data_IF_444979881519
#
_entry.id   IF_444979881519
#
_cell.length_a   1.000
_cell.length_b   1.000
_cell.length_c   1.000
_cell.angle_alpha   90.00
_cell.angle_beta   90.00
_cell.angle_gamma   90.00
#
_symmetry.space_group_name_H-M   'P 1'
#
loop_
_entity.id
_entity.type
_entity.pdbx_description
1 polymer ?
#
# COMPACT_ATOMS: atom_id res chain seq x y z
N UNK A 1 6.00 -28.07 8.85
CA UNK A 1 5.16 -28.18 10.40
C UNK A 1 5.38 -26.46 10.75
N UNK A 2 6.75 -26.14 10.38
CA UNK A 2 7.35 -25.11 11.47
C UNK A 2 6.67 -23.93 11.26
N UNK A 3 6.29 -23.40 10.05
CA UNK A 3 5.78 -22.00 10.55
C UNK A 3 4.73 -21.32 11.07
N UNK A 4 3.44 -22.31 11.56
CA UNK A 4 2.71 -21.74 12.50
C UNK A 4 3.10 -21.89 13.68
N UNK A 5 4.06 -22.66 14.21
CA UNK A 5 4.93 -22.51 15.25
C UNK A 5 6.05 -21.21 15.48
N UNK A 6 6.52 -20.74 14.27
CA UNK A 6 7.43 -19.91 13.95
C UNK A 6 6.76 -18.75 14.10
N UNK A 7 5.60 -18.74 13.20
CA UNK A 7 4.47 -17.16 13.49
C UNK A 7 4.10 -17.01 14.99
N UNK A 8 3.91 -17.86 15.77
CA UNK A 8 3.27 -17.63 17.01
C UNK A 8 4.34 -17.66 18.32
N UNK A 9 5.51 -18.13 17.57
CA UNK A 9 7.12 -17.32 18.36
C UNK A 9 7.40 -15.85 17.99
N UNK A 10 7.51 -15.72 16.46
CA UNK A 10 7.38 -13.91 15.95
C UNK A 10 6.25 -13.19 16.74
N UNK A 11 5.27 -13.41 17.22
CA UNK A 11 4.14 -12.73 18.00
C UNK A 11 4.31 -12.63 19.17
N UNK A 12 5.05 -13.42 19.87
CA UNK A 12 5.46 -13.85 21.31
C UNK A 12 7.34 -13.00 21.56
N UNK A 13 7.52 -12.97 20.05
CA UNK A 13 9.27 -12.16 20.64
C UNK A 13 9.13 -10.83 20.77
N UNK A 14 8.44 -10.26 19.44
CA UNK A 14 7.76 -9.42 19.08
C UNK A 14 7.08 -8.49 20.55
N UNK A 15 7.28 -7.45 20.63
CA UNK A 15 6.85 -6.57 21.99
C UNK A 15 5.37 -6.53 21.59
N UNK A 16 4.65 -6.95 21.22
CA UNK A 16 3.55 -6.37 20.73
C UNK A 16 2.52 -5.99 21.90
N UNK A 17 1.43 -5.24 21.90
CA UNK A 17 0.31 -4.60 22.66
C UNK A 17 -0.55 -6.26 22.47
N UNK A 18 -1.07 -7.17 23.40
CA UNK A 18 -2.14 -8.10 23.35
C UNK A 18 -3.18 -8.48 22.49
N UNK A 19 -4.14 -6.72 22.37
CA UNK A 19 -4.71 -6.50 21.58
C UNK A 19 -4.23 -6.79 20.13
N UNK A 20 -3.12 -6.64 19.42
CA UNK A 20 -2.64 -6.75 18.36
C UNK A 20 -2.26 -8.23 18.32
N UNK A 21 -1.74 -9.25 19.09
CA UNK A 21 -1.62 -10.63 19.08
C UNK A 21 -3.28 -11.20 18.95
N UNK A 22 -4.20 -10.79 19.79
CA UNK A 22 -5.30 -11.15 19.76
C UNK A 22 -6.30 -11.03 18.30
N UNK A 23 -6.02 -9.77 17.73
CA UNK A 23 -5.97 -9.54 16.12
C UNK A 23 -5.69 -9.98 15.63
N UNK A 24 -4.42 -10.56 15.63
CA UNK A 24 -3.65 -11.60 14.29
C UNK A 24 -4.34 -12.37 13.91
N UNK A 25 -3.44 -12.67 12.77
CA UNK A 25 -4.21 -14.00 11.60
C UNK A 25 -4.05 -15.66 12.48
N UNK A 26 -5.26 -15.94 12.88
CA UNK A 26 -5.60 -17.03 13.87
C UNK A 26 -4.74 -18.56 12.75
N UNK A 27 -3.88 -18.89 12.21
CA UNK A 27 -3.10 -19.59 11.35
C UNK A 27 -3.53 -21.17 11.86
N UNK A 28 -3.36 -21.21 13.01
CA UNK A 28 -3.96 -22.42 13.60
C UNK A 28 -5.29 -22.81 13.11
N UNK A 29 -6.48 -21.99 13.50
CA UNK A 29 -7.54 -22.12 13.84
C UNK A 29 -7.89 -22.27 12.13
N UNK A 30 -7.90 -21.26 11.42
CA UNK A 30 -7.54 -21.05 10.20
C UNK A 30 -7.27 -22.67 8.72
N UNK A 31 -6.42 -22.95 9.58
CA UNK A 31 -5.50 -24.53 9.38
C UNK A 31 -6.69 -25.56 9.69
N UNK A 32 -7.29 -25.31 11.16
CA UNK A 32 -7.90 -26.56 11.16
C UNK A 32 -9.93 -26.48 10.56
N UNK A 33 -10.09 -25.04 10.23
CA UNK A 33 -10.83 -25.26 8.63
C UNK A 33 -10.98 -25.45 7.91
N UNK A 34 -9.82 -25.77 7.30
CA UNK A 34 -8.98 -25.93 5.78
C UNK A 34 -9.39 -27.79 6.01
N UNK A 35 -8.93 -28.25 7.05
CA UNK A 35 -9.16 -29.49 7.41
C UNK A 35 -10.70 -30.15 6.65
N UNK A 36 -11.49 -29.04 7.45
CA UNK A 36 -13.03 -29.38 7.59
C UNK A 36 -13.50 -29.25 6.19
N UNK A 37 -13.15 -28.37 4.68
CA UNK A 37 -13.39 -27.86 4.05
C UNK A 37 -12.63 -29.11 3.18
N UNK A 38 -11.71 -30.05 3.44
CA UNK A 38 -11.24 -30.78 3.03
C UNK A 38 -11.97 -32.79 3.18
N UNK A 39 -12.59 -32.53 4.44
CA UNK A 39 -13.16 -33.59 4.76
C UNK A 39 -14.78 -33.64 3.78
N UNK A 40 -15.32 -32.03 3.93
CA UNK A 40 -16.65 -31.82 2.97
C UNK A 40 -16.31 -31.95 1.70
N UNK A 41 -15.21 -31.93 1.39
CA UNK A 41 -15.31 -32.05 -0.20
C UNK A 41 -15.11 -33.40 -0.61
N UNK A 42 -13.86 -34.00 0.42
CA UNK A 42 -13.67 -35.99 0.05
C UNK A 42 -15.13 -36.45 -0.11
N UNK A 43 -16.04 -35.81 0.88
CA UNK A 43 -17.51 -36.41 1.60
C UNK A 43 -18.46 -36.37 0.10
N UNK A 44 -18.37 -35.83 -0.62
CA UNK A 44 -18.94 -34.98 -1.82
C UNK A 44 -18.44 -35.78 -3.05
N UNK A 45 -17.49 -36.56 -3.09
CA UNK A 45 -16.34 -37.12 -3.47
C UNK A 45 -16.05 -36.25 -4.48
N UNK A 46 -15.47 -35.17 -4.09
CA UNK A 46 -14.64 -33.82 -4.90
C UNK A 46 -13.44 -33.72 -3.77
N UNK A 47 -12.34 -34.74 -3.66
CA UNK A 47 -11.41 -34.73 -3.01
C UNK A 47 -10.37 -34.26 -4.61
N UNK A 48 -8.96 -33.80 -3.75
CA UNK A 48 -7.72 -32.87 -4.51
C UNK A 48 -7.43 -33.54 -5.68
N UNK A 49 -7.60 -34.68 -5.77
CA UNK A 49 -7.09 -35.81 -6.85
C UNK A 49 -8.54 -35.47 -8.08
N UNK A 50 -9.41 -35.54 -7.95
CA UNK A 50 -10.57 -35.64 -8.62
C UNK A 50 -10.98 -34.19 -9.06
N UNK A 51 -10.93 -32.90 -8.03
CA UNK A 51 -10.91 -31.54 -8.69
C UNK A 51 -9.27 -30.95 -9.63
N UNK A 52 -8.16 -31.38 -9.10
CA UNK A 52 -7.21 -31.24 -10.21
C UNK A 52 -7.43 -32.04 -11.30
N UNK A 53 -8.10 -33.08 -11.81
CA UNK A 53 -8.36 -33.62 -13.02
C UNK A 53 -9.57 -32.67 -13.63
N UNK A 54 -10.54 -32.57 -13.17
CA UNK A 54 -11.48 -31.84 -13.45
C UNK A 54 -11.02 -30.40 -13.79
N UNK A 55 -9.73 -29.53 -13.17
CA UNK A 55 -9.67 -28.31 -13.59
C UNK A 55 -8.61 -28.83 -14.62
N UNK A 56 -7.51 -29.94 -14.92
CA UNK A 56 -7.09 -30.37 -16.06
C UNK A 56 -8.10 -30.13 -17.14
N UNK A 57 -8.93 -31.07 -17.27
CA UNK A 57 -10.02 -31.21 -18.55
C UNK A 57 -10.88 -29.89 -19.04
N UNK A 58 -10.89 -29.27 -17.73
CA UNK A 58 -11.47 -27.46 -17.64
C UNK A 58 -10.04 -26.29 -18.66
N UNK A 59 -9.11 -27.07 -18.56
CA UNK A 59 -8.19 -26.09 -19.16
C UNK A 59 -7.51 -26.50 -20.56
N UNK A 60 -7.77 -28.32 -20.84
CA UNK A 60 -7.42 -28.60 -22.25
C UNK A 60 -8.62 -28.86 -23.10
N UNK A 61 -9.65 -28.39 -23.24
CA UNK A 61 -10.77 -28.55 -23.91
C UNK A 61 -9.99 -27.51 -25.41
N UNK A 62 -10.82 -27.35 -26.49
CA UNK A 62 -10.31 -26.98 -28.05
C UNK A 62 -10.02 -25.63 -27.92
N UNK A 63 -8.73 -25.46 -27.90
CA UNK A 63 -7.59 -24.13 -28.06
C UNK A 63 -8.52 -22.91 -28.61
N UNK A 64 -9.69 -22.97 -29.21
CA UNK A 64 -9.98 -21.94 -30.11
C UNK A 64 -10.89 -20.94 -30.15
N UNK A 65 -11.65 -20.62 -29.05
CA UNK A 65 -12.73 -19.95 -28.17
C UNK A 65 -11.70 -19.52 -26.04
N UNK A 66 -11.18 -18.92 -26.11
CA UNK A 66 -10.37 -17.82 -25.20
C UNK A 66 -10.96 -18.20 -23.96
N UNK A 67 -9.72 -18.00 -23.01
CA UNK A 67 -10.22 -18.08 -21.18
C UNK A 67 -11.35 -17.96 -20.95
N UNK A 68 -12.32 -16.92 -21.39
CA UNK A 68 -13.38 -16.80 -20.56
C UNK A 68 -14.52 -18.29 -20.65
N UNK A 69 -14.12 -19.36 -21.45
CA UNK A 69 -15.05 -20.45 -20.98
C UNK A 69 -14.46 -21.52 -20.18
N UNK A 70 -13.39 -21.63 -19.90
CA UNK A 70 -13.23 -22.36 -18.70
C UNK A 70 -13.20 -21.94 -17.33
N UNK A 71 -13.69 -20.00 -17.30
CA UNK A 71 -14.09 -20.08 -15.86
C UNK A 71 -15.67 -19.86 -16.14
N UNK A 72 -16.52 -20.49 -16.92
CA UNK A 72 -17.98 -20.73 -17.34
C UNK A 72 -18.01 -21.59 -17.06
N UNK A 73 -16.84 -23.07 -16.80
CA UNK A 73 -17.09 -24.24 -16.50
C UNK A 73 -17.08 -24.88 -15.38
N UNK A 74 -16.00 -24.03 -14.30
CA UNK A 74 -15.73 -24.47 -13.40
C UNK A 74 -15.39 -23.21 -12.37
N UNK A 75 -16.04 -22.25 -11.25
CA UNK A 75 -15.67 -21.37 -10.79
C UNK A 75 -16.14 -21.15 -9.76
N UNK A 76 -14.81 -20.95 -8.77
CA UNK A 76 -14.99 -20.76 -7.52
C UNK A 76 -14.76 -18.93 -7.02
N UNK A 77 -16.71 -18.94 -7.20
CA UNK A 77 -17.14 -17.40 -7.18
C UNK A 77 -17.29 -16.65 -5.65
N UNK A 78 -17.17 -15.83 -5.22
CA UNK A 78 -17.84 -15.25 -4.02
C UNK A 78 -18.74 -14.01 -4.16
N UNK A 79 -20.09 -13.96 -3.70
CA UNK A 79 -20.76 -12.40 -3.76
C UNK A 79 -20.48 -11.42 -2.92
N UNK A 80 -20.10 -10.18 -3.09
CA UNK A 80 -19.40 -9.23 -3.02
C UNK A 80 -20.14 -7.81 -3.16
N UNK A 81 -21.34 -8.10 -2.79
CA UNK A 81 -21.61 -6.07 -2.31
C UNK A 81 -22.04 -5.80 -0.63
N UNK A 82 -21.49 -4.79 -0.15
CA UNK A 82 -21.87 -5.21 1.79
C UNK A 82 -23.02 -5.18 2.23
N UNK A 83 -24.10 -5.02 1.30
CA UNK A 83 -25.79 -5.79 2.28
C UNK A 83 -26.02 -6.99 1.66
N UNK A 84 -25.38 -7.85 0.56
CA UNK A 84 -25.77 -9.36 -0.03
C UNK A 84 -24.28 -10.36 1.39
N UNK A 85 -24.90 -11.12 1.94
CA UNK A 85 -24.27 -11.98 1.88
C UNK A 85 -22.53 -12.74 1.63
N UNK A 86 -21.52 -13.00 2.49
CA UNK A 86 -20.42 -14.02 1.65
C UNK A 86 -20.36 -15.15 1.69
N UNK A 87 -21.11 -15.28 0.77
CA UNK A 87 -21.28 -17.19 0.11
C UNK A 87 -20.10 -17.46 -0.86
N UNK A 88 -19.09 -17.91 -0.70
CA UNK A 88 -18.62 -18.97 -1.51
C UNK A 88 -19.18 -19.79 -2.29
N UNK A 89 -18.83 -19.96 -3.32
CA UNK A 89 -20.01 -21.31 -4.21
C UNK A 89 -18.69 -22.15 -4.95
N UNK A 90 -19.30 -23.10 -5.62
CA UNK A 90 -18.18 -23.88 -6.65
C UNK A 90 -19.29 -24.29 -7.52
N UNK A 91 -19.14 -23.61 -8.50
CA UNK A 91 -19.77 -23.82 -9.88
C UNK A 91 -19.61 -24.82 -10.87
N UNK A 92 -20.38 -25.80 -11.15
CA UNK A 92 -19.77 -26.56 -12.37
C UNK A 92 -20.99 -27.10 -13.31
N UNK A 93 -20.11 -26.79 -14.34
CA UNK A 93 -21.72 -26.90 -15.78
C UNK A 93 -21.70 -28.42 -15.80
N UNK A 94 -22.81 -28.85 -16.42
CA UNK A 94 -23.32 -30.02 -16.60
C UNK A 94 -23.54 -30.65 -17.69
N UNK A 95 -23.79 -31.73 -18.42
CA UNK A 95 -24.27 -31.98 -19.71
C UNK A 95 -25.59 -32.24 -19.44
N UNK A 96 -26.95 -31.53 -19.71
CA UNK A 96 -28.28 -31.84 -19.94
C UNK A 96 -28.63 -33.14 -20.14
N UNK A 97 -28.25 -33.74 -20.80
CA UNK A 97 -28.74 -35.22 -21.57
C UNK A 97 -28.52 -36.47 -20.04
N UNK A 98 -27.19 -36.40 -19.77
CA UNK A 98 -26.69 -37.86 -18.68
C UNK A 98 -26.58 -37.30 -17.31
N UNK A 99 -26.11 -35.59 -17.03
CA UNK A 99 -25.66 -34.89 -15.70
C UNK A 99 -24.54 -35.42 -15.40
N UNK A 100 -23.94 -35.50 -16.57
CA UNK A 100 -22.40 -35.94 -16.22
C UNK A 100 -21.63 -34.19 -16.46
N UNK A 101 -20.61 -34.05 -15.66
CA UNK A 101 -19.60 -32.46 -15.83
C UNK A 101 -19.51 -32.80 -17.51
N UNK A 102 -20.12 -31.54 -18.25
CA UNK A 102 -18.66 -31.72 -19.10
C UNK A 102 -17.54 -31.86 -19.39
N UNK A 103 -16.79 -32.70 -20.05
CA UNK A 103 -15.66 -32.84 -20.32
C UNK A 103 -15.08 -33.96 -19.13
N UNK A 104 -15.91 -34.26 -17.70
CA UNK A 104 -15.39 -34.98 -16.92
C UNK A 104 -15.38 -36.50 -16.21
N UNK A 105 -14.27 -37.12 -16.36
CA UNK A 105 -14.43 -38.43 -15.66
C UNK A 105 -14.95 -38.60 -14.28
N UNK A 106 -15.74 -38.47 -13.57
CA UNK A 106 -16.45 -38.38 -12.46
C UNK A 106 -16.25 -40.09 -12.48
N UNK A 107 -16.27 -40.43 -10.46
CA UNK A 107 -16.86 -41.49 -10.14
C UNK A 107 -18.30 -41.60 -10.48
N UNK A 108 -19.00 -42.71 -10.29
CA UNK A 108 -20.13 -42.97 -10.26
C UNK A 108 -20.92 -42.58 -9.04
N UNK A 109 -19.98 -42.55 -7.99
CA UNK A 109 -20.32 -41.92 -6.89
C UNK A 109 -20.53 -40.72 -6.62
N UNK A 110 -19.54 -39.94 -7.02
CA UNK A 110 -19.38 -38.40 -7.46
C UNK A 110 -20.80 -37.91 -8.45
N UNK A 111 -20.82 -38.57 -9.82
CA UNK A 111 -21.68 -38.17 -10.65
C UNK A 111 -23.49 -38.30 -10.09
N UNK A 112 -23.28 -38.81 -8.95
CA UNK A 112 -25.03 -39.31 -8.07
C UNK A 112 -25.28 -38.26 -7.79
N UNK A 113 -23.97 -37.76 -6.31
CA UNK A 113 -24.22 -36.63 -5.74
C UNK A 113 -24.41 -35.38 -6.97
N UNK A 114 -23.87 -35.25 -7.57
CA UNK A 114 -23.80 -33.95 -8.32
C UNK A 114 -25.62 -34.18 -9.17
N UNK A 115 -25.84 -34.75 -9.98
CA UNK A 115 -27.23 -35.33 -10.11
C UNK A 115 -28.47 -34.62 -8.99
N UNK A 116 -28.26 -34.96 -7.85
CA UNK A 116 -28.77 -35.33 -6.66
C UNK A 116 -28.89 -33.37 -6.36
N UNK A 117 -27.98 -33.02 -6.22
CA UNK A 117 -27.59 -31.32 -6.16
C UNK A 117 -28.20 -30.87 -7.49
N UNK A 118 -28.24 -30.78 -8.84
CA UNK A 118 -29.02 -30.53 -9.56
C UNK A 118 -30.37 -30.75 -9.30
N UNK A 119 -30.57 -31.98 -9.73
CA UNK A 119 -32.55 -31.91 -9.11
C UNK A 119 -32.90 -31.06 -7.86
N UNK A 120 -32.29 -31.06 -6.69
CA UNK A 120 -32.80 -30.33 -5.61
C UNK A 120 -32.61 -28.41 -6.05
N UNK A 121 -31.34 -28.39 -6.78
CA UNK A 121 -31.63 -26.87 -7.15
C UNK A 121 -32.68 -26.44 -8.08
N UNK A 122 -33.14 -27.58 -8.71
CA UNK A 122 -34.24 -27.19 -9.83
C UNK A 122 -35.77 -27.11 -9.12
N UNK A 123 -35.97 -27.83 -7.96
CA UNK A 123 -37.16 -27.96 -6.91
C UNK A 123 -37.15 -26.65 -6.49
N UNK A 124 -36.37 -26.43 -6.12
CA UNK A 124 -35.83 -24.85 -5.27
C UNK A 124 -36.82 -23.67 -6.73
N UNK A 125 -36.21 -23.98 -7.79
CA UNK A 125 -36.70 -22.74 -8.81
C UNK A 125 -37.92 -22.77 -9.33
N UNK A 126 -38.73 -24.20 -8.96
CA UNK A 126 -40.19 -24.41 -9.40
C UNK A 126 -40.86 -23.72 -7.76
N UNK A 127 -40.44 -23.41 -7.02
CA UNK A 127 -41.05 -22.60 -6.08
C UNK A 127 -41.79 -21.78 -5.79
N UNK A 128 -41.16 -20.63 -6.62
CA UNK A 128 -40.78 -19.09 -6.00
C UNK A 128 -41.63 -18.22 -7.05
N UNK A 129 -42.29 -18.67 -8.06
CA UNK A 129 -43.81 -17.80 -8.55
C UNK A 129 -45.11 -18.50 -8.39
N UNK A 130 -45.24 -18.22 -7.28
CA UNK A 130 -47.08 -17.82 -6.89
C UNK A 130 -46.83 -16.82 -5.60
N UNK A 131 -46.89 -15.50 -6.48
CA UNK A 131 -47.25 -14.60 -5.69
C UNK A 131 -49.07 -14.45 -5.31
N UNK A 132 -49.29 -14.49 -3.99
CA UNK A 132 -50.64 -14.03 -3.76
C UNK A 132 -51.44 -13.04 -4.09
N UNK A 133 -51.82 -12.73 -4.81
CA UNK A 133 -52.86 -11.39 -5.51
C UNK A 133 -54.38 -12.00 -5.17
N UNK A 134 -54.97 -11.98 -4.01
CA UNK A 134 -56.38 -12.16 -3.84
C UNK A 134 -57.26 -10.92 -4.65
N UNK A 135 -58.05 -11.16 -5.59
CA UNK A 135 -59.59 -10.26 -5.28
C UNK A 135 -60.48 -10.51 -5.44
N UNK A 136 -61.42 -10.95 -4.76
CA UNK A 136 -63.02 -11.60 -4.44
C UNK A 136 -63.79 -10.27 -6.06
N UNK A 137 -64.41 -11.42 -6.29
CA UNK A 137 -65.89 -11.01 -6.81
C UNK A 137 -66.96 -11.72 -6.94
N UNK A 138 -68.46 -11.75 -6.20
CA UNK A 138 -69.71 -12.12 -6.00
C UNK A 138 -70.17 -12.26 -7.42
N UNK A 139 -71.13 -13.47 -8.33
CA UNK A 139 -72.02 -13.30 -8.99
C UNK A 139 -72.72 -12.22 -9.26
N UNK A 140 -72.90 -11.43 -10.21
CA UNK A 140 -74.72 -11.05 -10.73
C UNK A 140 -74.75 -11.67 -11.73
N UNK A 141 -76.22 -12.16 -12.48
CA UNK A 141 -76.36 -12.53 -13.97
C UNK A 141 -77.01 -11.26 -15.04
N UNK A 142 -77.21 -11.82 -16.02
CA UNK A 142 -78.65 -11.03 -17.34
C UNK A 142 -78.11 -10.44 -18.43
N UNK A 143 -78.39 -11.48 -19.38
CA UNK A 143 -79.16 -10.82 -20.66
C UNK A 143 -78.90 -10.50 -22.04
N UNK A 144 -78.89 -11.15 -22.99
CA UNK A 144 -79.41 -10.72 -24.29
C UNK A 144 -78.27 -10.50 -25.32
N UNK A 145 -78.79 -10.97 -26.50
CA UNK A 145 -78.47 -10.59 -28.02
C UNK A 145 -77.74 -10.04 -28.61
N UNK A 146 -77.69 -10.02 -29.93
CA UNK A 146 -76.85 -9.17 -31.19
C UNK A 146 -76.28 -9.62 -31.86
N UNK A 147 -76.43 -10.65 -32.61
CA UNK A 147 -75.96 -11.23 -34.18
C UNK A 147 -74.48 -9.71 -35.11
N UNK A 148 -73.62 -10.78 -36.11
CA UNK A 148 -73.69 -10.19 -37.20
C UNK A 148 -71.97 -9.27 -37.55
N UNK A 149 -71.26 -9.63 -38.14
CA UNK A 149 -70.93 -10.74 -39.42
C UNK A 149 -69.90 -10.41 -40.17
N UNK A 150 -69.63 -11.01 -41.13
CA UNK A 150 -68.95 -10.55 -41.81
C UNK A 150 -67.24 -10.22 -42.05
N UNK A 151 -66.13 -10.62 -42.77
CA UNK A 151 -66.07 -11.82 -43.89
C UNK A 151 -64.42 -11.72 -44.31
N UNK A 152 -64.11 -13.10 -44.76
CA UNK A 152 -63.27 -13.58 -45.08
C UNK A 152 -63.32 -13.34 -46.83
N UNK A 153 -62.55 -13.36 -47.88
CA UNK A 153 -61.05 -14.41 -47.88
C UNK A 153 -60.32 -14.36 -48.73
N UNK A 154 -58.84 -14.76 -48.91
CA UNK A 154 -58.13 -15.28 -50.12
C UNK A 154 -57.32 -15.80 -49.84
N UNK A 155 -56.64 -17.17 -50.00
CA UNK A 155 -55.18 -17.81 -49.97
C UNK A 155 -54.95 -17.74 -51.55
N UNK A 156 -54.09 -18.35 -52.24
CA UNK A 156 -53.43 -19.37 -51.86
C UNK A 156 -51.68 -19.55 -51.75
N UNK A 157 -50.99 -20.84 -52.24
CA UNK A 157 -49.82 -20.66 -51.47
C UNK A 157 -48.47 -20.89 -52.23
N UNK A 158 -47.21 -20.54 -51.77
CA UNK A 158 -45.66 -21.49 -52.85
C UNK A 158 -45.23 -20.43 -51.73
N UNK A 159 -44.51 -21.56 -50.86
CA UNK A 159 -43.58 -23.12 -51.16
C UNK A 159 -42.35 -22.22 -51.57
N UNK A 160 -41.60 -21.80 -50.60
CA UNK A 160 -39.86 -22.47 -51.12
C UNK A 160 -39.02 -21.88 -49.52
N UNK A 161 -38.32 -23.07 -49.43
CA UNK A 161 -37.37 -23.20 -48.21
C UNK A 161 -35.86 -22.09 -47.77
N UNK A 162 -36.15 -21.22 -46.98
CA UNK A 162 -34.87 -20.73 -46.34
C UNK A 162 -34.53 -21.48 -45.17
N UNK A 163 -33.75 -21.76 -45.35
CA UNK A 163 -33.04 -22.27 -44.16
C UNK A 163 -32.34 -21.37 -43.10
N UNK A 164 -32.92 -21.27 -42.20
CA UNK A 164 -32.49 -20.56 -41.04
C UNK A 164 -31.67 -20.98 -40.17
N UNK A 165 -29.95 -20.65 -40.04
CA UNK A 165 -29.49 -21.76 -39.49
C UNK A 165 -29.79 -21.44 -37.75
N UNK A 166 -29.95 -22.30 -36.85
CA UNK A 166 -30.37 -22.50 -35.92
C UNK A 166 -29.21 -22.78 -35.03
N UNK A 167 -28.87 -21.46 -34.71
CA UNK A 167 -27.56 -21.08 -34.14
C UNK A 167 -27.95 -21.66 -32.66
N UNK A 168 -28.02 -23.12 -32.78
CA UNK A 168 -27.61 -23.94 -31.39
C UNK A 168 -26.51 -23.42 -30.44
N UNK A 169 -27.24 -22.13 -29.23
CA UNK A 169 -26.64 -22.11 -28.18
C UNK A 169 -27.21 -23.45 -27.32
N UNK A 170 -26.24 -24.10 -26.86
CA UNK A 170 -26.00 -25.29 -26.12
C UNK A 170 -26.57 -24.28 -24.58
N UNK A 171 -27.71 -24.47 -23.97
CA UNK A 171 -27.54 -24.30 -22.86
C UNK A 171 -27.12 -24.95 -21.83
N UNK A 172 -26.00 -24.22 -21.39
CA UNK A 172 -25.07 -24.84 -20.09
C UNK A 172 -26.08 -24.65 -19.10
N UNK A 173 -25.88 -26.26 -18.59
CA UNK A 173 -26.38 -26.44 -16.98
C UNK A 173 -25.55 -26.41 -16.25
N UNK A 174 -25.50 -25.21 -14.80
CA UNK A 174 -25.32 -24.85 -13.90
C UNK A 174 -24.95 -25.53 -12.57
N UNK A 175 -24.40 -26.37 -11.80
CA UNK A 175 -24.76 -26.43 -10.38
C UNK A 175 -23.89 -25.96 -9.08
N UNK A 176 -24.67 -25.25 -8.41
CA UNK A 176 -24.21 -24.80 -7.11
C UNK A 176 -23.59 -25.80 -6.19
N UNK A 177 -22.41 -25.76 -5.51
CA UNK A 177 -22.20 -26.56 -4.85
C UNK A 177 -21.68 -25.86 -3.52
N UNK A 178 -22.84 -25.78 -2.54
CA UNK A 178 -23.00 -24.71 -1.54
C UNK A 178 -21.82 -25.48 -0.55
N UNK A 179 -20.55 -25.12 -0.09
CA UNK A 179 -19.79 -25.50 0.62
C UNK A 179 -19.88 -24.09 2.11
N UNK A 180 -19.83 -25.37 2.87
CA UNK A 180 -20.57 -24.92 4.55
C UNK A 180 -19.29 -24.09 5.32
N UNK A 181 -18.21 -25.20 4.82
CA UNK A 181 -16.87 -25.06 6.15
C UNK A 181 -16.32 -24.27 5.29
N UNK A 182 -15.88 -24.00 4.06
CA UNK A 182 -15.24 -22.88 3.58
C UNK A 182 -15.85 -21.62 4.02
N UNK A 183 -16.85 -21.13 3.87
CA UNK A 183 -17.77 -19.84 4.49
C UNK A 183 -17.76 -19.48 5.76
N UNK A 184 -17.07 -20.73 6.60
CA UNK A 184 -16.40 -20.49 7.85
C UNK A 184 -14.95 -20.02 7.59
N UNK A 185 -14.32 -20.46 7.01
CA UNK A 185 -13.02 -19.65 6.96
C UNK A 185 -12.70 -19.09 6.29
N UNK A 186 -13.70 -18.34 5.16
CA UNK A 186 -13.38 -16.84 4.58
C UNK A 186 -14.49 -16.20 5.75
N UNK A 187 -14.76 -15.96 6.45
CA UNK A 187 -15.75 -15.19 7.32
C UNK A 187 -14.98 -14.74 8.46
N UNK A 188 -14.22 -16.21 9.05
CA UNK A 188 -13.12 -15.73 10.11
C UNK A 188 -11.73 -14.77 9.41
N UNK A 189 -11.56 -14.77 8.37
CA UNK A 189 -10.54 -14.34 7.64
C UNK A 189 -10.70 -12.59 7.23
N UNK A 190 -11.85 -13.02 7.00
CA UNK A 190 -11.94 -11.42 6.73
C UNK A 190 -12.70 -10.52 7.87
N UNK A 191 -13.10 -11.32 8.99
CA UNK A 191 -12.97 -10.73 10.00
C UNK A 191 -11.82 -10.27 10.87
N UNK A 192 -10.56 -10.93 11.00
CA UNK A 192 -9.48 -11.22 10.79
C UNK A 192 -8.70 -9.88 10.36
N UNK A 193 -9.36 -9.62 9.14
CA UNK A 193 -8.59 -8.71 8.09
C UNK A 193 -9.23 -7.75 9.03
N UNK A 194 -10.34 -6.96 8.80
CA UNK A 194 -11.11 -6.19 9.23
C UNK A 194 -10.39 -5.41 10.89
N UNK A 195 -10.16 -6.42 11.76
CA UNK A 195 -9.64 -6.66 12.51
C UNK A 195 -8.48 -5.15 12.57
N UNK A 196 -7.22 -6.39 11.95
CA UNK A 196 -6.15 -5.63 11.84
C UNK A 196 -6.28 -4.44 10.78
N UNK A 197 -7.14 -3.81 9.73
CA UNK A 197 -6.89 -2.90 9.50
C UNK A 197 -8.01 -1.71 10.62
N UNK A 198 -8.55 -2.28 11.42
CA UNK A 198 -8.78 -1.57 12.49
C UNK A 198 -8.10 -0.69 13.07
N UNK A 199 -7.01 -1.78 13.62
CA UNK A 199 -5.53 -1.83 14.70
C UNK A 199 -4.38 -0.79 13.63
N UNK A 200 -4.27 -0.79 12.51
CA UNK A 200 -3.61 -0.19 11.61
C UNK A 200 -4.06 1.30 11.20
N UNK A 201 -5.25 1.43 11.02
CA UNK A 201 -5.76 3.10 11.49
C UNK A 201 -5.92 3.81 13.02
N UNK A 202 -6.53 2.91 13.74
CA UNK A 202 -5.65 3.28 15.10
C UNK A 202 -4.82 3.82 15.20
N UNK A 203 -3.48 3.06 15.21
CA UNK A 203 -2.18 3.29 15.58
C UNK A 203 -1.80 4.35 14.34
N UNK A 204 -1.42 4.42 12.92
CA UNK A 204 -1.72 5.76 12.10
C UNK A 204 -2.26 6.93 12.53
N UNK A 205 -3.43 7.29 13.02
CA UNK A 205 -4.44 8.20 13.78
C UNK A 205 -3.10 8.51 15.24
N UNK A 206 -2.52 7.51 15.50
CA UNK A 206 -1.88 7.85 16.84
C UNK A 206 -0.42 8.09 16.61
N UNK A 207 -0.09 7.66 15.51
CA UNK A 207 1.20 8.11 14.94
C UNK A 207 1.15 9.69 14.49
N UNK A 208 0.59 9.71 14.19
CA UNK A 208 0.20 11.43 13.01
C UNK A 208 0.06 12.06 14.56
N UNK A 209 -0.58 12.28 15.63
CA UNK A 209 -0.93 13.00 16.51
C UNK A 209 0.17 13.13 17.10
N UNK A 210 1.10 12.22 17.57
CA UNK A 210 2.89 12.47 18.09
C UNK A 210 4.00 12.65 17.32
N UNK A 211 3.20 12.73 16.04
CA UNK A 211 4.17 13.70 14.99
C UNK A 211 4.45 15.07 15.12
N UNK A 212 2.58 15.33 15.16
CA UNK A 212 2.20 16.56 15.11
C UNK A 212 2.90 17.52 16.18
N UNK A 213 2.20 16.79 17.45
CA UNK A 213 2.90 17.31 19.12
C UNK A 213 4.28 17.92 19.02
N UNK A 214 5.06 16.73 18.41
CA UNK A 214 6.58 16.91 18.08
C UNK A 214 6.80 18.25 17.63
N UNK A 215 6.12 18.36 16.63
CA UNK A 215 6.17 19.15 15.42
C UNK A 215 5.91 20.41 16.70
N UNK A 216 4.74 20.52 16.95
CA UNK A 216 4.75 22.30 17.35
C UNK A 216 5.41 22.85 18.85
N UNK A 217 6.09 21.53 19.54
CA UNK A 217 7.25 21.44 20.64
C UNK A 217 8.14 21.69 19.79
N UNK A 218 8.99 21.08 18.65
CA UNK A 218 10.04 21.96 17.81
C UNK A 218 9.84 23.54 16.98
N UNK A 219 8.64 23.41 16.63
CA UNK A 219 7.93 24.86 16.29
C UNK A 219 7.85 25.76 17.52
N UNK A 220 7.70 26.04 18.93
CA UNK A 220 7.85 26.65 19.86
C UNK A 220 9.28 26.67 20.37
N UNK A 221 10.07 25.52 20.29
CA UNK A 221 11.22 26.10 20.52
C UNK A 221 12.36 26.83 19.63
N UNK A 222 11.83 26.72 18.32
CA UNK A 222 12.42 27.04 17.09
C UNK A 222 11.82 29.16 17.76
N UNK A 223 11.04 29.36 17.69
CA UNK A 223 10.39 30.64 18.12
C UNK A 223 11.08 31.08 19.26
N UNK A 224 11.48 30.42 20.43
CA UNK A 224 11.88 31.10 21.55
C UNK A 224 13.65 31.80 20.89
N UNK A 225 13.89 32.55 21.37
CA UNK A 225 15.02 33.86 21.53
C UNK A 225 16.44 33.54 22.19
N UNK A 226 15.93 32.23 22.95
CA UNK A 226 16.78 32.13 24.24
C UNK A 226 18.66 32.03 23.86
N UNK A 227 19.21 31.57 24.24
CA UNK A 227 20.60 31.22 23.86
C UNK A 227 20.72 29.89 24.63
N UNK A 228 19.67 29.38 25.35
CA UNK A 228 19.38 28.05 25.14
C UNK A 228 18.94 27.47 24.30
N UNK A 229 17.49 27.50 23.83
CA UNK A 229 16.78 27.47 22.63
C UNK A 229 17.88 27.02 21.27
N UNK A 230 18.77 28.62 20.85
CA UNK A 230 19.56 28.07 20.15
C UNK A 230 20.89 26.88 20.45
N UNK A 231 21.39 26.52 21.24
CA UNK A 231 22.19 25.57 21.27
C UNK A 231 21.14 24.65 21.11
N UNK A 232 20.11 24.11 21.53
CA UNK A 232 19.31 23.28 21.40
C UNK A 232 18.90 22.64 20.20
N UNK A 233 18.78 23.77 19.29
CA UNK A 233 18.91 23.31 18.01
C UNK A 233 19.73 23.11 17.22
N UNK A 234 20.56 23.75 17.38
CA UNK A 234 22.13 23.51 17.37
C UNK A 234 22.18 21.11 17.22
N UNK A 235 21.79 21.08 18.34
CA UNK A 235 21.57 19.93 18.88
C UNK A 235 20.45 18.81 18.17
N UNK A 236 19.61 19.34 17.71
CA UNK A 236 18.76 18.92 17.09
C UNK A 236 19.01 18.69 15.40
N UNK A 237 20.02 19.74 14.72
CA UNK A 237 20.23 19.41 13.76
C UNK A 237 21.25 18.31 13.53
N UNK A 238 22.23 18.30 14.52
CA UNK A 238 22.79 17.10 14.63
C UNK A 238 21.92 15.73 14.67
N UNK A 239 20.90 15.49 15.46
CA UNK A 239 20.36 14.42 15.19
C UNK A 239 19.53 14.41 14.18
N UNK A 240 18.86 15.51 13.28
CA UNK A 240 18.33 14.70 12.18
C UNK A 240 18.84 14.92 11.21
N UNK A 241 20.44 15.23 11.34
CA UNK A 241 21.50 14.85 9.88
C UNK A 241 21.51 13.41 10.21
N UNK A 242 22.24 12.64 11.54
CA UNK A 242 21.80 11.40 11.80
C UNK A 242 20.81 11.05 11.38
N UNK A 243 19.65 10.93 11.61
CA UNK A 243 18.56 11.04 11.29
C UNK A 243 18.06 10.10 9.86
N UNK A 244 18.36 11.03 9.03
CA UNK A 244 18.56 11.22 7.41
C UNK A 244 19.50 10.63 6.98
N UNK A 245 20.66 10.55 7.52
CA UNK A 245 21.84 9.87 7.07
C UNK A 245 21.19 8.40 7.20
N UNK A 246 20.75 7.61 8.09
CA UNK A 246 20.31 6.03 8.53
C UNK A 246 19.59 5.87 7.82
N UNK A 247 18.77 6.22 7.17
CA UNK A 247 18.19 6.22 6.19
C UNK A 247 17.01 4.71 6.40
N UNK A 248 16.28 5.27 7.46
CA UNK A 248 15.65 4.06 8.28
C UNK A 248 14.46 3.11 8.10
N UNK A 249 13.66 3.56 7.10
CA UNK A 249 12.61 3.20 6.69
C UNK A 249 12.44 3.37 4.58
N UNK A 250 13.28 4.13 4.07
CA UNK A 250 13.77 4.64 2.73
C UNK A 250 14.76 4.64 2.56
N UNK A 251 15.47 3.66 1.00
CA UNK A 251 16.37 3.94 1.07
C UNK A 251 16.33 5.24 -0.48
N UNK A 252 17.33 5.66 -0.32
CA UNK A 252 17.89 6.72 -2.02
C UNK A 252 19.04 6.11 -2.50
N UNK A 253 19.59 4.84 -1.95
CA UNK A 253 21.00 3.97 -3.28
C UNK A 253 19.84 3.59 -4.29
N UNK A 254 20.87 3.61 -5.51
CA UNK A 254 20.14 3.23 -6.51
C UNK A 254 19.67 1.54 -6.84
N UNK A 255 20.42 1.12 -5.84
CA UNK A 255 20.07 -1.10 -5.85
C UNK A 255 19.30 -1.08 -4.86
N UNK A 256 18.96 -0.52 -4.15
CA UNK A 256 17.62 -0.65 -3.14
C UNK A 256 16.74 0.45 -2.74
N UNK A 257 16.56 1.32 -3.85
CA UNK A 257 15.47 2.82 -3.65
C UNK A 257 13.59 2.06 -3.54
N UNK A 258 13.68 3.04 -2.83
CA UNK A 258 12.20 3.17 -1.54
C UNK A 258 12.34 2.49 -0.55
N UNK A 259 10.99 1.59 -0.14
CA UNK A 259 10.80 1.36 0.84
C UNK A 259 11.19 0.27 1.28
N UNK A 260 11.82 0.04 2.51
CA UNK A 260 12.92 -0.99 3.21
C UNK A 260 11.57 -1.40 3.86
N UNK A 261 12.20 -3.02 4.30
CA UNK A 261 11.54 -4.47 5.05
C UNK A 261 11.83 -3.93 6.36
N UNK A 262 10.91 -4.75 7.39
CA UNK A 262 11.12 -4.37 8.47
C UNK A 262 12.47 -4.78 9.13
N UNK A 263 12.98 -5.78 8.76
CA UNK A 263 14.24 -6.30 8.93
C UNK A 263 15.94 -5.52 8.59
N UNK A 264 15.65 -4.85 7.70
CA UNK A 264 16.33 -3.75 7.01
C UNK A 264 16.78 -2.48 8.27
N UNK A 265 14.81 -2.23 7.97
CA UNK A 265 14.66 -0.94 8.96
C UNK A 265 15.24 -1.12 10.24
N UNK A 266 15.13 -2.05 10.68
CA UNK A 266 15.59 -2.93 11.94
C UNK A 266 16.82 -2.35 12.49
N UNK A 267 17.34 -2.30 11.50
CA UNK A 267 19.19 -2.47 11.57
C UNK A 267 19.81 -1.58 10.92
N UNK A 268 19.04 -0.53 10.52
CA UNK A 268 18.94 0.84 10.09
C UNK A 268 18.70 1.47 11.42
N UNK A 269 17.79 1.25 12.09
CA UNK A 269 17.48 2.01 13.71
C UNK A 269 18.21 1.76 14.50
N UNK A 270 18.63 0.49 14.61
CA UNK A 270 19.61 0.11 15.84
C UNK A 270 20.85 0.69 15.27
N UNK A 271 21.50 1.18 14.46
CA UNK A 271 22.65 1.83 13.83
C UNK A 271 22.45 3.34 14.31
N UNK A 272 21.13 3.86 13.81
CA UNK A 272 21.01 5.39 14.44
C UNK A 272 20.86 5.49 15.68
N UNK A 273 19.95 4.61 16.64
CA UNK A 273 20.06 4.87 18.23
C UNK A 273 21.54 4.74 18.98
N UNK A 274 22.28 3.55 18.33
CA UNK A 274 23.75 3.72 18.80
C UNK A 274 24.46 4.52 18.24
N UNK A 275 24.68 5.04 17.26
CA UNK A 275 25.17 6.56 16.76
C UNK A 275 25.09 7.53 17.59
N UNK A 276 23.46 7.61 18.23
CA UNK A 276 22.91 8.29 19.22
C UNK A 276 23.31 8.73 20.30
N UNK A 277 23.97 7.20 20.31
CA UNK A 277 24.17 7.00 22.02
C UNK A 277 26.17 7.55 22.18
N UNK A 278 26.50 7.13 20.87
CA UNK A 278 27.65 7.77 20.88
C UNK A 278 28.13 9.18 20.66
N UNK A 279 27.13 9.80 20.38
CA UNK A 279 27.75 11.35 20.78
C UNK A 279 26.64 11.96 21.74
N UNK A 280 26.60 10.94 23.52
CA UNK A 280 25.95 11.42 24.03
C UNK A 280 26.33 13.04 25.04
N UNK A 281 27.39 13.54 24.63
CA UNK A 281 27.69 15.10 24.70
C UNK A 281 26.44 16.23 23.77
N UNK A 282 26.43 15.82 22.96
CA UNK A 282 25.21 16.67 22.34
C UNK A 282 24.13 16.27 22.41
N UNK A 283 23.50 14.91 22.98
CA UNK A 283 22.16 14.80 23.75
C UNK A 283 22.34 15.34 25.12
N UNK A 284 23.35 15.63 25.83
CA UNK A 284 23.26 15.89 27.05
C UNK A 284 22.71 17.82 27.21
N UNK A 285 23.09 18.20 25.85
CA UNK A 285 22.83 19.82 25.49
C UNK A 285 21.16 20.17 25.30
N UNK A 286 20.57 18.95 25.47
CA UNK A 286 19.42 19.20 24.95
C UNK A 286 18.23 19.36 26.99
N UNK A 287 17.86 20.58 26.97
CA UNK A 287 16.92 20.65 28.25
C UNK A 287 15.54 19.11 28.79
N UNK A 288 15.28 19.99 29.67
CA UNK A 288 14.29 18.33 30.04
C UNK A 288 13.14 18.43 29.21
N UNK A 289 12.47 19.45 28.41
CA UNK A 289 11.60 19.35 26.98
C UNK A 289 11.83 18.79 26.26
N UNK A 290 12.85 19.40 25.76
CA UNK A 290 13.61 19.06 24.67
C UNK A 290 14.35 17.43 24.67
N UNK A 291 14.57 16.80 25.86
CA UNK A 291 15.02 15.71 26.12
C UNK A 291 13.82 14.86 25.87
N UNK A 292 12.62 15.04 26.76
CA UNK A 292 11.26 14.74 26.51
C UNK A 292 10.63 14.47 24.90
N UNK A 293 10.99 15.47 24.23
CA UNK A 293 10.93 15.85 22.84
C UNK A 293 11.78 14.18 22.01
N UNK A 294 13.08 14.35 22.27
CA UNK A 294 13.78 13.58 21.52
C UNK A 294 13.44 11.99 21.95
N UNK A 295 12.96 11.41 23.01
CA UNK A 295 12.08 10.12 23.17
C UNK A 295 11.33 10.24 22.66
N UNK A 296 10.42 10.89 22.33
CA UNK A 296 8.97 11.43 22.15
C UNK A 296 9.54 10.53 20.31
N UNK A 297 10.53 11.25 19.52
CA UNK A 297 10.56 10.91 18.54
C UNK A 297 11.38 9.78 18.25
N UNK A 298 12.23 9.09 19.06
CA UNK A 298 12.49 7.80 19.24
C UNK A 298 12.10 7.16 19.04
N UNK A 299 10.69 7.03 19.93
CA UNK A 299 9.52 6.18 20.06
C UNK A 299 8.56 6.40 19.12
N UNK A 300 8.17 7.59 18.17
CA UNK A 300 7.61 7.32 17.17
C UNK A 300 8.11 6.04 16.26
N UNK A 301 9.37 6.73 16.09
CA UNK A 301 10.55 5.56 15.03
C UNK A 301 10.11 4.01 15.67
N UNK A 302 10.13 3.96 16.27
CA UNK A 302 10.37 2.85 17.07
C UNK A 302 8.84 1.88 16.80
N UNK A 303 7.99 2.67 17.04
CA UNK A 303 6.33 2.69 16.75
C UNK A 303 5.60 1.96 15.34
N UNK A 304 6.73 2.75 14.26
CA UNK A 304 6.32 2.46 13.15
C UNK A 304 6.81 1.35 12.30
N UNK A 305 8.18 1.08 13.14
CA UNK A 305 8.83 -0.18 12.67
C UNK A 305 8.24 -1.29 13.87
N UNK A 306 7.59 -1.43 14.82
CA UNK A 306 7.00 -2.26 15.23
C UNK A 306 5.58 -2.72 14.44
N UNK A 307 4.95 -1.77 13.99
CA UNK A 307 4.20 -1.80 12.89
C UNK A 307 4.46 -2.27 11.86
N UNK A 308 5.02 -2.18 11.02
CA UNK A 308 5.86 -2.43 9.93
C UNK A 308 6.29 -4.16 10.37
N UNK A 309 6.72 -4.57 11.43
CA UNK A 309 6.92 -6.04 11.64
C UNK A 309 5.51 -6.60 11.84
N UNK A 310 4.57 -5.78 12.45
CA UNK A 310 3.41 -6.76 12.50
C UNK A 310 2.60 -6.49 11.08
N UNK A 311 2.55 -5.93 10.76
CA UNK A 311 2.21 -6.06 8.88
C UNK A 311 2.88 -7.12 8.07
N UNK A 312 4.23 -6.77 8.47
CA UNK A 312 4.41 -8.23 7.60
C UNK A 312 4.42 -9.67 7.89
N UNK A 313 4.29 -9.53 9.18
CA UNK A 313 4.36 -11.17 9.67
C UNK A 313 2.97 -11.16 9.05
N UNK A 314 2.08 -10.82 9.67
CA UNK A 314 0.62 -11.26 9.10
C UNK A 314 0.50 -10.88 7.61
N UNK A 315 0.89 -10.19 6.49
CA UNK A 315 1.11 -10.52 5.16
C UNK A 315 1.52 -11.41 4.80
N UNK A 316 2.52 -12.12 5.48
CA UNK A 316 2.71 -13.18 5.43
C UNK A 316 2.26 -14.67 5.51
N UNK A 317 1.58 -14.83 6.69
CA UNK A 317 0.57 -15.32 7.55
C UNK A 317 -0.61 -15.57 6.67
N UNK A 318 -1.43 -14.34 6.01
CA UNK A 318 -2.15 -14.35 4.88
C UNK A 318 -2.17 -15.45 3.68
N UNK A 319 -0.95 -14.90 3.39
CA UNK A 319 -0.47 -15.30 1.94
C UNK A 319 -0.04 -17.02 1.95
N UNK A 320 0.22 -17.21 3.38
CA UNK A 320 0.81 -18.86 3.42
C UNK A 320 -0.53 -19.55 3.63
N UNK A 321 -1.65 -19.20 4.30
CA UNK A 321 -2.82 -19.69 4.96
C UNK A 321 -3.50 -19.75 3.84
N UNK A 322 -3.62 -18.58 2.48
CA UNK A 322 -4.69 -18.55 1.29
C UNK A 322 -3.85 -19.79 0.11
N UNK A 323 -2.68 -19.92 0.14
CA UNK A 323 -1.83 -20.99 -0.79
C UNK A 323 -1.89 -22.17 0.18
N UNK A 324 -2.56 -22.33 1.26
CA UNK A 324 -2.45 -23.27 2.03
C UNK A 324 -3.84 -23.88 1.88
N UNK A 325 -5.05 -23.34 1.97
CA UNK A 325 -6.41 -23.73 1.51
C UNK A 325 -6.29 -23.98 -0.19
N UNK A 326 -5.58 -23.31 -1.09
CA UNK A 326 -5.51 -23.99 -2.53
C UNK A 326 -4.60 -25.33 -2.45
N UNK A 327 -4.07 -25.14 -2.11
CA UNK A 327 -3.18 -26.70 -2.28
C UNK A 327 -3.78 -27.70 -1.61
N UNK A 328 -4.85 -27.71 -0.68
CA UNK A 328 -5.25 -28.87 -0.21
C UNK A 328 -7.19 -28.93 -0.57
N UNK A 329 -7.74 -28.13 -0.72
CA UNK A 329 -8.74 -28.01 -1.45
C UNK A 329 -9.26 -27.83 -2.85
N UNK A 330 -7.70 -27.18 -3.74
CA UNK A 330 -8.03 -27.36 -5.41
C UNK A 330 -8.74 -26.92 -5.73
N UNK A 331 -9.77 -25.48 -4.54
CA UNK A 331 -10.24 -24.80 -5.02
C UNK A 331 -9.88 -23.14 -5.87
N UNK A 332 -8.83 -23.24 -5.91
CA UNK A 332 -7.84 -21.90 -6.61
C UNK A 332 -8.02 -20.70 -6.00
N UNK A 333 -8.72 -20.31 -5.13
CA UNK A 333 -9.90 -19.68 -4.17
C UNK A 333 -8.70 -18.25 -4.65
N UNK A 334 -6.91 -18.33 -4.35
CA UNK A 334 -6.07 -17.36 -4.38
C UNK A 334 -6.54 -16.00 -5.47
N UNK A 335 -6.85 -16.72 -6.94
CA UNK A 335 -7.61 -15.13 -7.79
C UNK A 335 -8.70 -14.60 -7.35
N UNK A 336 -9.50 -14.92 -6.57
CA UNK A 336 -11.32 -14.53 -6.38
C UNK A 336 -10.73 -14.05 -4.73
N UNK A 337 -9.77 -14.44 -4.26
CA UNK A 337 -10.01 -13.96 -2.79
C UNK A 337 -8.84 -12.72 -2.84
N UNK A 338 -7.67 -12.97 -3.60
CA UNK A 338 -6.99 -11.54 -3.70
C UNK A 338 -7.87 -10.39 -4.28
N UNK A 339 -8.51 -10.38 -5.07
CA UNK A 339 -8.98 -9.41 -5.85
C UNK A 339 -10.15 -8.71 -4.71
N UNK A 340 -10.62 -9.44 -3.39
CA UNK A 340 -12.20 -9.07 -2.63
C UNK A 340 -11.06 -9.30 -1.51
N UNK A 341 -10.67 -9.63 -1.05
CA UNK A 341 -10.18 -10.12 0.59
C UNK A 341 -9.00 -9.41 0.83
N UNK A 342 -8.06 -9.03 -0.52
CA UNK A 342 -6.29 -8.60 -0.56
C UNK A 342 -6.52 -7.43 -0.99
N UNK A 343 -7.48 -6.44 -1.44
CA UNK A 343 -7.77 -4.70 -1.37
C UNK A 343 -7.62 -4.89 -0.35
N UNK A 344 -7.62 -4.69 0.80
CA UNK A 344 -8.12 -4.03 2.27
C UNK A 344 -6.98 -3.61 2.57
N UNK A 345 -7.00 -2.40 3.17
CA UNK A 345 -5.99 -1.13 2.69
C UNK A 345 -4.75 -1.92 3.90
N UNK A 346 -4.77 -2.24 4.76
CA UNK A 346 -4.12 -3.40 5.53
C UNK A 346 -2.52 -3.65 4.83
N UNK A 347 -3.16 -4.30 3.33
CA UNK A 347 -2.03 -4.90 2.18
C UNK A 347 -1.69 -4.34 1.43
N UNK A 348 -2.50 -2.83 0.82
CA UNK A 348 -2.17 -2.28 0.06
C UNK A 348 -1.12 -0.83 0.15
N UNK A 349 -1.30 0.05 1.32
CA UNK A 349 -0.80 1.02 2.17
C UNK A 349 0.77 1.02 2.34
N UNK A 350 1.49 1.32 1.76
CA UNK A 350 2.68 1.94 2.11
C UNK A 350 2.93 2.65 3.48
N UNK A 351 2.56 2.27 4.34
CA UNK A 351 2.21 3.01 5.64
C UNK A 351 3.91 3.42 5.68
N UNK A 352 4.72 3.33 5.67
CA UNK A 352 6.47 3.55 6.14
C UNK A 352 6.72 4.48 5.00
N UNK A 353 6.13 4.82 4.00
CA UNK A 353 6.22 5.89 3.03
C UNK A 353 4.83 7.01 3.32
N UNK A 354 4.08 6.59 3.75
CA UNK A 354 2.85 8.12 4.56
C UNK A 354 3.51 8.73 5.71
N UNK A 355 4.15 7.64 6.67
CA UNK A 355 4.64 8.11 7.54
C UNK A 355 5.62 9.35 7.89
N UNK A 356 6.99 8.75 6.75
CA UNK A 356 8.30 9.05 6.72
C UNK A 356 8.01 10.64 6.04
N UNK A 357 6.68 10.80 5.33
CA UNK A 357 6.20 12.00 4.31
C UNK A 357 6.18 12.81 5.19
N UNK A 358 5.45 12.43 6.13
CA UNK A 358 4.60 13.38 7.53
C UNK A 358 5.66 13.88 8.16
N UNK A 359 6.71 12.97 8.82
CA UNK A 359 7.81 13.26 10.08
C UNK A 359 8.50 13.82 8.86
N UNK A 360 8.97 14.42 7.66
CA UNK A 360 9.84 15.03 6.96
C UNK A 360 9.09 16.62 6.63
N UNK A 361 7.92 16.94 7.09
CA UNK A 361 6.86 17.45 6.56
C UNK A 361 6.78 18.57 8.25
N UNK A 362 6.05 17.80 9.19
CA UNK A 362 5.81 18.08 10.56
C UNK A 362 7.16 18.64 11.08
N UNK A 363 8.35 17.95 10.97
CA UNK A 363 9.14 17.63 11.87
C UNK A 363 10.65 17.93 11.34
N UNK A 364 10.97 17.17 10.27
CA UNK A 364 12.46 17.67 9.82
C UNK A 364 12.25 18.66 9.11
N UNK A 365 11.67 19.57 8.20
CA UNK A 365 11.52 21.02 7.54
C UNK A 365 11.50 21.61 9.25
N UNK A 366 10.50 21.55 10.27
CA UNK A 366 10.50 22.94 11.43
C UNK A 366 12.19 23.54 11.32
N UNK A 367 12.66 22.31 11.35
CA UNK A 367 14.51 22.73 11.65
C UNK A 367 15.32 23.02 10.47
N UNK A 368 15.43 24.11 9.68
CA UNK A 368 16.05 23.86 8.55
C UNK A 368 17.29 23.15 9.08
N UNK A 369 18.53 22.46 8.23
CA UNK A 369 19.42 21.45 7.73
C UNK A 369 20.52 22.50 6.83
N UNK A 370 21.71 22.64 7.47
CA UNK A 370 22.94 23.09 6.52
C UNK A 370 22.92 22.71 5.24
N UNK A 371 22.92 21.49 4.73
CA UNK A 371 22.91 20.77 3.46
C UNK A 371 22.08 21.36 2.29
N UNK A 372 20.65 22.23 2.83
CA UNK A 372 20.00 22.80 1.55
C UNK A 372 20.11 23.94 1.54
N UNK A 373 21.39 24.91 2.24
CA UNK A 373 22.09 26.15 1.83
C UNK A 373 23.20 26.21 1.20
N UNK A 374 23.58 24.74 0.64
CA UNK A 374 25.35 25.18 0.33
C UNK A 374 25.10 25.38 -0.92
N UNK A 375 26.32 25.91 -1.47
CA UNK A 375 26.75 26.25 -2.73
C UNK A 375 26.93 25.43 -3.33
N UNK A 376 26.71 24.73 -4.65
CA UNK A 376 27.05 23.44 -5.27
C UNK A 376 28.88 23.80 -6.03
N UNK A 377 28.92 24.98 -6.28
CA UNK A 377 30.23 25.20 -6.47
C UNK A 377 31.03 25.47 -5.95
N UNK A 378 31.07 25.55 -4.24
CA UNK A 378 32.31 25.52 -3.46
C UNK A 378 31.79 24.82 -1.86
N UNK A 379 30.79 24.16 -1.86
CA UNK A 379 30.13 23.21 -1.30
C UNK A 379 30.37 23.71 0.35
N UNK A 380 29.83 25.04 0.80
CA UNK A 380 30.10 26.06 1.72
C UNK A 380 28.25 26.66 1.74
N UNK A 381 27.86 27.53 2.51
CA UNK A 381 26.85 28.11 2.81
C UNK A 381 26.78 29.59 1.81
N UNK A 382 25.74 29.20 1.16
CA UNK A 382 25.15 30.31 -0.16
C UNK A 382 25.22 32.05 0.72
N UNK A 383 26.66 32.30 0.63
CA UNK A 383 26.60 33.81 0.91
C UNK A 383 26.97 34.27 -0.05
N UNK A 384 25.52 35.49 0.45
CA UNK A 384 24.99 36.39 -0.47
C UNK A 384 24.60 35.31 -2.22
N UNK A 385 23.61 35.13 -1.43
CA UNK A 385 23.28 34.03 -2.79
C UNK A 385 22.38 34.77 -3.75
N UNK A 386 23.03 33.97 -4.61
CA UNK A 386 22.31 34.82 -6.09
C UNK A 386 21.67 33.59 -6.82
N UNK A 387 20.69 34.39 -7.10
CA UNK A 387 19.36 33.51 -7.77
C UNK A 387 19.21 33.28 -9.16
N UNK A 388 19.78 32.36 -9.86
CA UNK A 388 19.20 32.57 -11.52
C UNK A 388 18.05 32.39 -12.05
N UNK A 389 18.39 32.92 -13.41
CA UNK A 389 16.78 32.59 -13.94
C UNK A 389 16.35 31.39 -13.66
N UNK A 390 16.37 30.58 -14.48
CA UNK A 390 16.56 28.58 -13.66
C UNK A 390 16.57 28.46 -12.34
N UNK A 391 16.51 29.42 -11.81
CA UNK A 391 16.17 29.01 -9.85
C UNK A 391 17.62 28.49 -9.33
N UNK A 392 18.40 28.01 -9.98
CA UNK A 392 19.70 27.65 -9.21
C UNK A 392 20.31 28.84 -8.39
N UNK A 393 20.76 28.67 -7.43
CA UNK A 393 21.36 29.52 -6.53
C UNK A 393 22.86 28.83 -5.95
N UNK A 394 23.94 30.03 -5.89
CA UNK A 394 25.04 30.15 -5.83
C UNK A 394 25.73 31.53 -4.87
N UNK A 395 26.44 31.02 -4.49
CA UNK A 395 27.71 32.33 -4.16
C UNK A 395 27.79 33.33 -4.76
N UNK A 396 27.63 35.04 -4.27
CA UNK A 396 27.76 35.88 -5.44
C UNK A 396 29.46 36.21 -5.88
N UNK A 397 30.29 35.64 -4.92
CA UNK A 397 31.78 35.22 -5.42
C UNK A 397 31.56 33.86 -6.66
N UNK A 398 31.45 33.12 -5.64
CA UNK A 398 31.60 31.76 -7.24
C UNK A 398 30.85 32.02 -8.50
N UNK A 399 29.73 32.88 -8.48
CA UNK A 399 29.15 33.53 -9.46
C UNK A 399 29.82 33.97 -10.55
N UNK A 400 31.12 35.24 -10.00
CA UNK A 400 31.67 36.42 -10.43
C UNK A 400 32.84 35.64 -10.75
N UNK A 401 33.25 34.57 -10.36
CA UNK A 401 34.39 33.54 -10.82
C UNK A 401 34.15 33.09 -12.30
N UNK A 402 33.12 32.34 -11.92
CA UNK A 402 32.16 31.91 -13.60
C UNK A 402 32.33 33.17 -14.64
N UNK A 403 31.41 34.15 -14.45
CA UNK A 403 31.43 35.19 -15.41
C UNK A 403 33.00 35.63 -15.89
N UNK A 404 33.50 36.24 -14.61
CA UNK A 404 35.07 36.30 -15.24
C UNK A 404 35.64 35.40 -16.31
N UNK A 405 35.03 34.16 -16.14
CA UNK A 405 35.94 32.85 -16.42
C UNK A 405 34.87 32.57 -18.22
N UNK A 406 34.35 33.79 -18.50
CA UNK A 406 32.98 33.42 -19.58
C UNK A 406 32.35 32.42 -19.87
N UNK A 407 32.12 31.66 -18.54
CA UNK A 407 31.16 30.15 -18.54
C UNK A 407 30.15 30.79 -18.23
N UNK A 408 29.08 30.57 -18.95
CA UNK A 408 27.66 31.13 -19.03
C UNK A 408 26.55 30.10 -18.74
N UNK A 409 26.99 28.68 -18.49
CA UNK A 409 26.42 27.76 -18.23
C UNK A 409 26.04 27.54 -16.91
N UNK A 410 25.23 27.22 -16.59
CA UNK A 410 24.80 26.83 -15.24
C UNK A 410 25.27 25.98 -14.56
N UNK A 411 25.87 25.26 -13.35
CA UNK A 411 26.74 24.38 -13.10
C UNK A 411 25.68 23.14 -13.02
N UNK A 412 24.41 23.04 -12.46
CA UNK A 412 23.28 22.47 -12.17
C UNK A 412 22.43 21.86 -13.19
N UNK A 413 21.84 22.99 -14.41
CA UNK A 413 21.16 22.68 -15.37
C UNK A 413 21.64 22.89 -16.54
N UNK A 414 22.97 23.53 -16.98
CA UNK A 414 23.46 23.74 -18.03
C UNK A 414 23.06 24.78 -19.11
N UNK A 415 21.82 25.45 -18.36
CA UNK A 415 21.26 26.55 -19.03
C UNK A 415 22.41 27.47 -19.38
N UNK A 416 22.05 28.63 -20.29
CA UNK A 416 22.69 29.63 -20.59
C UNK A 416 21.90 31.24 -19.45
N UNK A 417 22.50 31.25 -17.81
CA UNK A 417 21.54 32.27 -17.61
C UNK A 417 23.06 32.61 -16.48
N UNK A 418 24.36 32.81 -16.80
CA UNK A 418 25.49 33.08 -15.78
C UNK A 418 25.44 34.40 -15.94
N UNK A 419 26.07 34.54 -17.17
CA UNK A 419 26.73 35.73 -17.76
C UNK A 419 25.39 37.06 -17.55
N UNK A 420 24.37 36.68 -17.87
CA UNK A 420 23.01 37.79 -17.43
C UNK A 420 23.12 38.22 -16.64
N UNK A 421 23.20 37.08 -14.97
CA UNK A 421 22.82 37.77 -13.99
C UNK A 421 23.72 38.89 -12.94
N UNK A 422 22.88 39.72 -12.91
CA UNK A 422 23.22 41.25 -12.27
C UNK A 422 23.09 40.62 -10.56
N UNK A 423 23.55 42.42 -10.37
CA UNK A 423 22.45 42.41 -8.56
C UNK A 423 21.13 42.40 -8.19
N UNK A 424 20.66 42.90 -9.04
CA UNK A 424 19.18 42.46 -8.99
C UNK A 424 18.61 40.97 -8.57
N UNK A 425 19.75 40.20 -9.24
CA UNK A 425 19.31 38.49 -8.92
C UNK A 425 19.54 37.77 -7.52
N UNK A 426 20.07 38.96 -6.05
CA UNK A 426 20.35 38.60 -4.97
C UNK A 426 19.15 38.39 -4.10
N UNK A 427 19.37 36.95 -3.56
CA UNK A 427 18.35 37.00 -3.22
C UNK A 427 18.63 37.18 -1.36
N UNK A 428 17.70 38.40 -1.46
CA UNK A 428 17.87 38.65 -0.12
C UNK A 428 17.05 38.34 1.10
N UNK A 429 16.20 37.63 0.51
CA UNK A 429 14.85 36.76 1.68
C UNK A 429 16.28 35.83 2.25
N UNK A 430 16.55 34.86 1.34
CA UNK A 430 17.47 34.11 1.89
C UNK A 430 18.50 34.14 2.31
N UNK A 431 19.27 35.13 2.03
CA UNK A 431 20.53 36.01 2.86
C UNK A 431 19.59 36.36 4.16
N UNK A 432 19.05 36.91 4.49
CA UNK A 432 18.28 37.13 5.97
C UNK A 432 17.79 35.91 6.75
N UNK A 433 17.39 35.07 5.94
CA UNK A 433 17.20 33.96 6.65
C UNK A 433 18.23 33.00 7.05
N UNK A 434 19.95 32.89 6.58
CA UNK A 434 20.72 32.42 6.67
C UNK A 434 21.66 33.35 7.61
N UNK A 435 21.55 34.58 7.61
CA UNK A 435 22.03 35.35 8.82
C UNK A 435 21.46 35.04 9.74
N UNK A 436 19.97 34.60 10.18
CA UNK A 436 19.37 34.52 11.09
C UNK A 436 19.31 32.93 11.73
N UNK A 437 19.33 32.17 11.05
CA UNK A 437 19.50 30.57 11.48
C UNK A 437 20.42 29.82 11.47
N UNK A 438 22.17 30.12 10.40
CA UNK A 438 22.81 29.44 10.35
C UNK A 438 24.32 30.83 11.00
N UNK A 439 24.13 31.78 11.56
CA UNK A 439 25.19 32.97 12.13
C UNK A 439 26.36 32.29 12.26
N UNK A 440 26.75 31.27 12.94
CA UNK A 440 28.39 30.80 12.74
C UNK A 440 29.16 30.57 11.69
N UNK A 441 27.86 29.88 10.83
CA UNK A 441 28.42 28.80 9.25
C UNK A 441 28.60 30.78 8.48
N UNK A 442 27.61 31.82 8.26
CA UNK A 442 27.43 32.95 7.53
C UNK A 442 28.95 33.37 7.64
N UNK A 443 29.13 33.68 9.21
CA UNK A 443 30.31 34.23 9.56
C UNK A 443 31.85 33.43 9.53
N UNK A 444 32.02 32.45 9.39
CA UNK A 444 32.93 31.94 8.88
C UNK A 444 32.90 31.92 7.52
N UNK A 445 32.09 32.13 6.79
CA UNK A 445 32.37 32.06 5.13
C UNK A 445 32.39 33.40 4.44
N UNK A 446 31.88 34.38 5.26
CA UNK A 446 32.22 36.11 5.33
C UNK A 446 33.88 36.00 5.57
N UNK A 447 34.50 35.40 6.49
CA UNK A 447 36.01 35.87 6.64
C UNK A 447 36.67 35.43 5.59
N UNK A 448 36.15 33.80 5.23
CA UNK A 448 36.91 33.36 4.49
C UNK A 448 37.09 34.09 3.25
N UNK A 449 35.72 34.29 2.65
CA UNK A 449 35.55 35.66 1.36
C UNK A 449 36.36 36.68 1.74
N UNK A 450 36.44 37.24 2.22
CA UNK A 450 37.43 38.58 3.34
C UNK A 450 39.06 38.33 3.10
N UNK A 451 39.27 37.04 3.30
CA UNK A 451 40.64 36.59 2.80
C UNK A 451 40.76 36.83 2.03
N UNK A 452 40.13 35.65 1.01
CA UNK A 452 40.36 35.75 -0.16
C UNK A 452 40.42 36.55 -1.48
N UNK A 453 39.45 37.32 -0.81
CA UNK A 453 39.69 38.90 -2.02
C UNK A 453 41.16 39.85 -1.15
N UNK A 454 41.25 39.72 -0.21
CA UNK A 454 42.67 39.83 -0.22
C UNK A 454 44.12 39.19 -0.77
N UNK A 455 43.64 38.25 -0.75
CA UNK A 455 45.03 37.35 -1.74
C UNK A 455 44.66 37.45 -2.98
N UNK A 456 43.79 38.16 -3.41
CA UNK A 456 43.49 38.72 -4.84
C UNK A 456 43.73 39.59 -5.41
N UNK A 457 43.51 40.66 -4.28
CA UNK A 457 44.11 41.92 -4.23
C UNK A 457 46.09 42.44 -3.92
N UNK A 458 46.38 41.60 -2.97
CA UNK A 458 47.76 41.69 -2.50
C UNK A 458 48.92 40.66 -2.23
N UNK A 459 48.06 39.63 -3.04
CA UNK A 459 48.72 38.09 -3.24
C UNK A 459 48.87 37.39 -1.79
N UNK A 460 49.26 36.38 -2.25
CA UNK A 460 49.45 35.22 -1.46
C UNK A 460 49.75 35.72 0.23
N UNK A 461 50.62 36.27 0.12
CA UNK A 461 51.39 37.25 1.07
C UNK A 461 50.46 37.25 2.28
N UNK A 462 49.14 37.98 2.20
CA UNK A 462 48.17 38.71 2.67
C UNK A 462 47.46 37.40 3.71
N UNK A 463 47.83 36.10 3.30
CA UNK A 463 47.09 35.36 4.29
C UNK A 463 48.08 35.13 5.57
N UNK A 464 48.99 35.22 5.35
CA UNK A 464 50.14 35.03 6.69
C UNK A 464 50.35 36.70 7.42
N UNK A 465 49.83 37.83 6.90
CA UNK A 465 49.75 39.31 7.68
C UNK A 465 48.60 38.73 9.23
N UNK A 466 47.44 37.94 8.17
CA UNK A 466 46.20 37.94 9.03
C UNK A 466 46.53 37.21 10.48
N UNK A 467 47.73 36.40 10.78
CA UNK A 467 48.29 35.36 11.55
C UNK A 467 48.67 36.34 12.35
N UNK A 468 49.70 37.61 12.19
CA UNK A 468 50.24 38.65 13.44
C UNK A 468 49.41 39.16 14.09
N UNK A 469 49.41 38.61 15.32
CA UNK A 469 48.46 39.28 16.92
C UNK A 469 49.71 40.30 17.19
N UNK A 470 49.81 41.51 16.60
CA UNK A 470 50.20 42.72 17.19
C UNK A 470 50.25 42.65 18.93
N UNK A 471 51.05 42.23 19.74
CA UNK A 471 51.07 42.13 20.83
C UNK A 471 50.76 44.12 21.62
#
# INVERSE_FOLDING_TARGET
MKFGQDFEAALARGEYPQEWIDSAISYKKLKKCIKQVQRELSGLGLDKETLDVLWQHVTSGPAEVGGKIADRLMQYSMDGSGKVSFTPKLTIAIDPHDGSPMDAWLSPETRRVLRHLARSSRANVDSEDEGPNGQLQCPIPDETNGASSNAAPDAPPDGENSHSLEDGKQQLETVEIPLSSDSEFFQILRRELTDLDRIRRAEQVQLQMEITQLGNELRALKASKSTRSKKEIAAWRKIFELYTEAEIFLSSHEVDAGARDADHAQKQFQKFTQSLASRESEVRKLGPDASVALDRFIRINAQLLRLMKFQEINKTALTKIIKKFDKRTALRAQASVSNSLVKSPFIVEDLAQATCFTISEEILNVIPQLNDYLCPICFSISYKPVRLRCNHVFCIRCLIVLQTRGQDRCPLCREEVVLEADSRNLDKQLMKFMKANFKPEVKEKQRYNEIQEGINRWGAQYENAQKCVVM
#
